data_IF_211758292079
#
_entry.id   IF_211758292079
#
_cell.length_a   1.000
_cell.length_b   1.000
_cell.length_c   1.000
_cell.angle_alpha   90.00
_cell.angle_beta   90.00
_cell.angle_gamma   90.00
#
_symmetry.space_group_name_H-M   'P 1'
#
loop_
_entity.id
_entity.type
_entity.pdbx_description
1 polymer ?
#
# COMPACT_ATOMS: atom_id res chain seq x y z
N UNK A 1 12.79 3.02 15.70
CA UNK A 1 11.12 3.19 15.67
C UNK A 1 11.32 1.41 14.73
N UNK A 2 10.32 0.51 15.46
CA UNK A 2 10.17 -0.78 14.33
C UNK A 2 8.64 -0.52 14.31
N UNK A 3 8.66 -1.40 13.01
CA UNK A 3 7.33 -1.51 12.64
C UNK A 3 7.47 -3.38 12.27
N UNK A 4 6.31 -3.58 12.08
CA UNK A 4 6.10 -4.82 11.47
C UNK A 4 5.34 -5.15 10.42
N UNK A 5 5.71 -6.05 9.32
CA UNK A 5 4.96 -6.30 8.14
C UNK A 5 3.41 -6.13 8.48
N UNK A 6 2.86 -5.25 7.58
CA UNK A 6 1.24 -5.43 7.28
C UNK A 6 0.82 -4.33 8.37
N UNK A 7 1.46 -4.47 9.26
CA UNK A 7 0.91 -2.99 10.60
C UNK A 7 1.36 -1.45 10.16
N UNK A 8 0.50 -1.01 10.68
CA UNK A 8 1.12 0.54 10.72
C UNK A 8 2.42 1.36 11.61
N UNK A 9 2.93 1.88 11.40
CA UNK A 9 3.93 2.72 12.30
C UNK A 9 3.47 4.40 12.48
N UNK A 10 3.89 4.48 13.55
CA UNK A 10 3.13 6.03 14.02
C UNK A 10 4.42 6.83 14.06
N UNK A 11 5.15 7.84 13.77
CA UNK A 11 6.06 8.79 14.58
C UNK A 11 6.00 9.84 14.95
N UNK A 12 6.20 10.30 16.17
CA UNK A 12 6.08 11.25 16.92
C UNK A 12 6.75 11.98 16.72
N UNK A 13 6.40 14.10 16.04
CA UNK A 13 8.59 14.80 15.81
C UNK A 13 7.53 15.98 17.06
N UNK A 14 8.37 16.18 17.57
CA UNK A 14 8.19 17.51 18.45
C UNK A 14 8.81 18.37 17.75
N UNK A 15 8.36 19.98 17.81
CA UNK A 15 8.92 21.06 17.36
C UNK A 15 9.05 22.27 18.76
N UNK A 16 9.76 23.33 18.62
CA UNK A 16 9.50 24.24 19.06
C UNK A 16 8.00 25.46 18.81
N UNK A 17 7.39 25.99 19.41
CA UNK A 17 6.24 26.65 19.30
C UNK A 17 6.50 27.93 18.26
N UNK A 18 7.60 28.39 18.05
CA UNK A 18 8.11 29.10 16.57
C UNK A 18 7.78 28.35 15.56
N UNK A 19 7.44 27.28 15.23
CA UNK A 19 7.58 26.73 14.17
C UNK A 19 6.01 25.83 13.80
N UNK A 20 4.98 26.56 14.97
CA UNK A 20 4.00 25.99 15.32
C UNK A 20 2.83 26.22 14.00
N UNK A 21 3.45 27.17 12.70
CA UNK A 21 2.31 27.73 11.77
C UNK A 21 3.11 27.24 10.63
N UNK A 22 4.59 26.76 10.18
CA UNK A 22 5.22 26.36 9.30
C UNK A 22 4.46 24.65 8.85
N UNK A 23 4.66 24.61 7.80
CA UNK A 23 4.48 23.39 7.07
C UNK A 23 5.67 22.11 7.69
N UNK A 24 4.69 21.09 8.14
CA UNK A 24 5.74 19.94 8.54
C UNK A 24 5.48 18.87 7.08
N UNK A 25 6.56 18.14 7.63
CA UNK A 25 6.72 16.99 6.30
C UNK A 25 7.47 16.06 6.48
N UNK A 26 7.68 15.06 5.90
CA UNK A 26 8.08 13.80 5.65
C UNK A 26 9.12 13.40 5.09
N UNK A 27 10.45 13.21 4.67
CA UNK A 27 11.19 13.71 3.38
C UNK A 27 12.18 11.97 3.92
N UNK A 28 13.00 11.45 2.61
CA UNK A 28 14.16 10.45 2.50
C UNK A 28 15.17 11.10 1.59
N UNK A 29 16.42 10.03 2.09
CA UNK A 29 17.46 10.95 1.13
C UNK A 29 18.02 12.08 1.13
N UNK A 30 18.31 12.67 2.78
CA UNK A 30 18.70 14.07 2.74
C UNK A 30 17.99 14.96 2.76
N UNK A 31 16.53 14.80 2.17
CA UNK A 31 15.46 15.64 2.19
C UNK A 31 15.45 16.42 0.44
N UNK A 32 16.47 15.62 -0.33
CA UNK A 32 15.79 15.96 -1.66
C UNK A 32 14.42 15.57 -2.30
N UNK A 33 14.09 14.88 -1.51
CA UNK A 33 12.47 14.65 -2.10
C UNK A 33 11.68 14.23 -0.63
N UNK A 34 10.39 15.25 -0.39
CA UNK A 34 9.57 15.19 0.42
C UNK A 34 8.39 14.27 0.19
N UNK A 35 8.24 13.46 0.74
CA UNK A 35 7.53 11.98 0.21
C UNK A 35 5.59 12.90 0.69
N UNK A 36 5.30 13.36 1.91
CA UNK A 36 4.72 14.11 2.02
C UNK A 36 4.96 15.22 2.76
N UNK A 37 3.82 16.16 2.75
CA UNK A 37 4.05 17.36 3.07
C UNK A 37 3.02 18.39 3.71
N UNK A 38 2.29 19.14 5.12
CA UNK A 38 0.88 19.44 5.04
C UNK A 38 1.32 21.36 4.59
N UNK A 39 0.00 21.59 3.95
CA UNK A 39 0.35 22.99 3.84
C UNK A 39 -0.11 23.95 5.38
N UNK A 40 0.12 25.50 4.88
CA UNK A 40 0.20 26.06 6.50
C UNK A 40 -1.26 25.90 6.71
N UNK A 41 -2.72 25.69 5.98
CA UNK A 41 -3.55 25.54 6.53
C UNK A 41 -4.12 24.10 6.88
N UNK A 42 -3.65 22.92 6.19
CA UNK A 42 -3.64 21.83 6.47
C UNK A 42 -4.12 21.15 7.26
N UNK A 43 -4.01 20.67 8.45
CA UNK A 43 -4.08 19.89 10.23
C UNK A 43 -3.83 18.67 9.15
N UNK A 44 -3.95 17.66 8.53
CA UNK A 44 -3.44 16.58 7.99
C UNK A 44 -3.80 16.57 6.69
N UNK A 45 -2.53 15.61 5.90
CA UNK A 45 -2.49 15.48 4.79
C UNK A 45 -2.12 13.72 4.22
N UNK A 46 -2.34 13.35 3.45
CA UNK A 46 -2.23 11.67 3.38
C UNK A 46 -1.65 12.16 1.79
N UNK A 47 -0.20 10.81 1.58
CA UNK A 47 0.11 10.37 0.49
C UNK A 47 0.32 9.20 -0.08
N UNK A 48 -0.37 8.47 -0.67
CA UNK A 48 -0.19 6.79 -0.99
C UNK A 48 -0.33 6.25 0.20
N UNK A 49 0.68 5.55 1.53
CA UNK A 49 0.71 5.02 2.82
C UNK A 49 1.28 5.47 3.41
N UNK A 50 1.30 6.83 3.38
CA UNK A 50 1.94 7.97 4.49
C UNK A 50 0.93 8.83 4.69
N UNK A 51 0.54 9.49 5.80
CA UNK A 51 -0.06 10.20 6.21
C UNK A 51 0.53 11.36 7.48
N UNK A 52 0.71 12.74 7.16
CA UNK A 52 1.04 13.74 8.75
C UNK A 52 -0.03 14.52 9.03
N UNK A 53 -0.02 14.48 10.34
CA UNK A 53 -0.91 15.15 11.12
C UNK A 53 -0.31 16.24 12.10
N UNK A 54 -0.50 17.13 12.26
CA UNK A 54 -0.04 18.41 12.86
C UNK A 54 -1.19 18.53 13.96
N UNK A 55 -0.40 18.69 15.17
CA UNK A 55 -0.95 18.64 16.23
C UNK A 55 -0.70 20.16 16.98
N UNK A 56 -1.00 20.89 16.37
CA UNK A 56 -0.29 22.11 16.87
C UNK A 56 -0.40 22.67 18.96
N UNK A 57 -1.64 22.44 19.07
CA UNK A 57 -1.96 22.74 20.49
C UNK A 57 -0.43 21.99 21.26
N UNK A 58 0.09 20.69 21.36
CA UNK A 58 0.93 20.03 21.41
C UNK A 58 2.03 19.92 21.07
N UNK A 59 2.60 20.99 20.31
CA UNK A 59 3.86 21.10 19.39
C UNK A 59 4.29 19.79 19.20
N UNK A 60 3.70 19.33 18.14
CA UNK A 60 3.92 17.89 17.90
C UNK A 60 3.00 17.62 16.22
N UNK A 61 3.59 17.04 15.29
CA UNK A 61 2.91 16.05 14.69
C UNK A 61 3.35 15.00 14.33
N UNK A 62 2.74 13.81 13.73
CA UNK A 62 2.44 12.60 13.55
C UNK A 62 2.57 12.22 12.22
N UNK A 63 3.50 11.10 12.07
CA UNK A 63 3.46 10.79 10.84
C UNK A 63 3.18 8.88 10.89
N UNK A 64 2.05 8.52 10.10
CA UNK A 64 1.79 7.32 9.78
C UNK A 64 2.35 6.75 8.87
N UNK A 65 3.10 5.69 8.75
CA UNK A 65 3.28 4.81 7.56
C UNK A 65 2.17 3.47 7.66
N UNK A 66 1.42 3.54 6.84
CA UNK A 66 0.42 2.00 6.76
C UNK A 66 1.23 0.77 5.99
N UNK A 67 0.71 0.16 6.35
CA UNK A 67 1.13 -1.66 5.66
C UNK A 67 2.16 -1.37 5.16
N UNK A 68 3.49 -1.63 6.27
CA UNK A 68 4.48 -1.68 6.27
C UNK A 68 4.85 -2.82 5.41
N UNK A 69 5.82 -2.65 4.99
CA UNK A 69 6.66 -3.51 4.07
C UNK A 69 7.96 -3.45 4.24
N UNK A 70 8.94 -4.41 3.35
CA UNK A 70 10.51 -4.61 4.42
C UNK A 70 11.23 -3.32 3.54
N UNK A 71 10.69 -2.96 1.99
CA UNK A 71 11.14 -1.84 1.78
C UNK A 71 10.92 -0.37 2.20
N UNK A 72 10.21 -0.43 3.18
CA UNK A 72 9.73 1.08 4.21
C UNK A 72 11.14 1.07 4.83
N UNK A 73 11.91 -0.11 5.18
CA UNK A 73 13.05 0.25 5.87
C UNK A 73 14.16 1.28 5.74
N UNK A 74 14.45 2.30 6.49
CA UNK A 74 15.53 3.53 6.27
C UNK A 74 15.90 4.16 6.95
N UNK A 75 16.52 5.28 6.66
CA UNK A 75 16.58 6.37 7.45
C UNK A 75 15.54 7.49 6.68
N UNK A 76 15.07 8.38 7.50
CA UNK A 76 13.99 8.90 7.12
C UNK A 76 13.88 10.23 8.18
N UNK A 77 13.56 11.51 7.95
CA UNK A 77 13.72 12.46 8.64
C UNK A 77 12.03 13.42 8.15
N UNK A 78 11.76 13.74 9.90
CA UNK A 78 10.64 15.04 9.82
C UNK A 78 11.12 16.21 9.60
N UNK A 79 10.57 17.17 9.08
CA UNK A 79 11.08 18.12 8.82
C UNK A 79 10.48 19.49 9.02
N UNK A 80 10.67 20.62 8.69
CA UNK A 80 9.64 21.78 9.25
C UNK A 80 10.06 22.90 8.27
N UNK A 81 9.62 23.09 7.32
CA UNK A 81 9.16 24.18 6.25
C UNK A 81 9.67 25.45 6.78
N UNK A 82 10.99 26.22 6.40
CA UNK A 82 10.71 27.27 6.92
C UNK A 82 10.99 28.33 5.74
N UNK A 83 10.99 27.94 4.58
CA UNK A 83 10.68 28.94 3.73
C UNK A 83 10.61 29.85 3.47
N UNK A 84 9.55 30.63 4.39
CA UNK A 84 8.59 31.53 4.50
C UNK A 84 9.19 32.63 5.77
N UNK A 85 10.37 31.89 6.21
CA UNK A 85 10.78 32.46 7.63
C UNK A 85 12.46 33.48 6.71
N UNK A 86 12.55 34.81 7.04
CA UNK A 86 13.10 35.44 6.75
C UNK A 86 14.52 35.12 7.27
N UNK A 87 16.30 34.68 6.94
CA UNK A 87 16.99 34.22 7.93
C UNK A 87 17.34 32.51 7.72
N UNK A 88 16.52 31.80 7.66
CA UNK A 88 16.89 30.27 7.72
C UNK A 88 17.22 29.79 6.49
N UNK A 89 18.33 29.36 6.82
CA UNK A 89 19.12 29.13 5.34
C UNK A 89 19.63 26.97 5.51
N UNK A 90 18.66 26.87 6.51
CA UNK A 90 18.32 25.06 6.42
C UNK A 90 17.11 25.04 7.09
N UNK A 91 16.11 24.06 6.78
CA UNK A 91 14.88 23.49 7.62
C UNK A 91 15.46 22.90 9.05
N UNK A 92 15.23 22.74 10.07
CA UNK A 92 14.92 22.22 11.05
C UNK A 92 14.26 20.77 10.94
N UNK A 93 15.33 19.53 11.34
CA UNK A 93 14.58 18.35 10.70
C UNK A 93 15.65 17.75 11.94
N UNK A 94 14.41 16.36 12.28
CA UNK A 94 15.01 15.20 13.02
C UNK A 94 15.23 13.69 12.69
N UNK A 95 16.27 13.63 12.45
CA UNK A 95 16.42 12.14 11.75
C UNK A 95 15.66 10.69 12.56
N UNK A 96 14.95 10.37 11.55
CA UNK A 96 14.18 8.87 12.37
C UNK A 96 15.51 7.61 11.69
N UNK A 97 14.91 6.76 12.03
CA UNK A 97 15.46 5.35 11.65
C UNK A 97 14.64 4.41 12.11
N UNK A 98 13.74 3.98 10.64
CA UNK A 98 13.08 2.79 10.39
C UNK A 98 13.40 1.47 10.44
N UNK A 99 13.09 0.60 11.42
CA UNK A 99 13.16 -1.10 11.27
C UNK A 99 12.32 -1.80 10.71
N UNK A 100 11.98 -2.67 9.98
CA UNK A 100 10.94 -3.68 9.82
C UNK A 100 10.86 -4.82 10.09
N UNK A 101 10.25 -5.60 11.06
CA UNK A 101 9.98 -6.97 11.07
C UNK A 101 9.52 -8.31 10.29
N UNK A 102 9.51 -9.11 10.33
CA UNK A 102 8.33 -10.07 9.50
C UNK A 102 7.26 -10.08 10.80
N UNK A 103 6.21 -10.12 10.02
CA UNK A 103 4.87 -10.42 11.16
C UNK A 103 5.17 -12.07 11.72
N UNK A 104 4.89 -12.04 13.17
CA UNK A 104 4.45 -13.56 13.38
C UNK A 104 3.60 -14.14 13.03
N UNK A 105 4.04 -14.92 12.14
CA UNK A 105 2.59 -15.84 11.88
C UNK A 105 2.25 -16.63 13.03
N UNK A 106 1.25 -16.83 13.58
CA UNK A 106 0.30 -17.40 14.23
C UNK A 106 -0.10 -18.30 13.31
N UNK A 107 0.59 -19.49 13.08
CA UNK A 107 -0.02 -21.11 12.43
C UNK A 107 -1.47 -21.38 12.81
N UNK A 108 -2.33 -21.17 12.21
CA UNK A 108 -3.43 -21.64 12.30
C UNK A 108 -3.11 -23.02 12.64
N UNK A 109 -3.52 -23.75 13.98
CA UNK A 109 -3.29 -25.08 13.93
C UNK A 109 -4.25 -25.95 12.78
N UNK A 110 -3.29 -26.49 12.03
CA UNK A 110 -3.90 -27.39 11.23
C UNK A 110 -4.30 -28.59 11.61
N UNK A 111 -5.31 -28.68 12.13
CA UNK A 111 -6.26 -29.76 12.51
C UNK A 111 -6.13 -30.61 11.23
N UNK A 112 -4.93 -31.71 10.84
CA UNK A 112 -5.56 -32.76 9.85
C UNK A 112 -6.06 -33.86 10.80
N UNK A 113 -7.39 -33.41 10.29
CA UNK A 113 -8.44 -34.80 10.99
C UNK A 113 -8.67 -35.92 9.69
N UNK A 114 -7.42 -36.50 10.07
CA UNK A 114 -7.41 -38.03 8.74
C UNK A 114 -9.15 -38.50 8.87
N UNK A 115 -9.91 -38.58 8.14
CA UNK A 115 -10.98 -39.09 8.01
C UNK A 115 -10.80 -40.40 7.42
N UNK A 116 -11.20 -41.86 7.99
CA UNK A 116 -10.52 -42.92 7.10
C UNK A 116 -11.75 -43.22 6.20
N UNK A 117 -11.75 -43.22 5.01
CA UNK A 117 -12.94 -43.89 3.95
C UNK A 117 -12.83 -45.01 3.95
N UNK A 118 -14.55 -45.02 4.17
CA UNK A 118 -14.87 -46.58 4.31
C UNK A 118 -15.02 -46.94 2.71
N UNK A 119 -13.67 -48.16 2.69
CA UNK A 119 -14.27 -49.15 1.60
C UNK A 119 -15.52 -49.78 1.27
N UNK A 120 -16.34 -49.39 0.29
CA UNK A 120 -17.27 -49.89 -0.09
C UNK A 120 -16.82 -50.80 -1.05
N UNK A 121 -17.28 -52.52 -0.94
CA UNK A 121 -16.37 -53.57 -1.75
C UNK A 121 -18.23 -53.67 -2.65
N UNK A 122 -17.97 -53.17 -4.02
CA UNK A 122 -18.60 -53.46 -4.90
C UNK A 122 -19.05 -55.06 -5.29
N UNK A 123 -19.73 -55.53 -5.04
CA UNK A 123 -19.81 -56.84 -5.77
C UNK A 123 -20.19 -56.61 -7.17
N UNK A 124 -19.27 -57.27 -7.94
CA UNK A 124 -19.24 -57.21 -9.01
C UNK A 124 -20.58 -58.38 -9.66
N UNK A 125 -21.62 -58.22 -10.59
CA UNK A 125 -22.38 -58.81 -11.39
C UNK A 125 -21.88 -58.19 -12.50
N UNK A 126 -21.24 -59.36 -13.59
CA UNK A 126 -21.03 -59.49 -14.56
C UNK A 126 -22.59 -59.73 -15.92
N UNK A 127 -21.97 -58.75 -16.74
CA UNK A 127 -23.13 -59.06 -17.91
C UNK A 127 -22.56 -58.00 -19.24
N UNK A 128 -22.44 -58.82 -20.34
CA UNK A 128 -21.93 -58.18 -21.69
C UNK A 128 -22.73 -57.65 -22.68
N UNK A 129 -22.41 -57.32 -23.37
CA UNK A 129 -22.63 -56.31 -24.77
C UNK A 129 -22.83 -55.27 -25.41
N UNK A 130 -21.34 -54.78 -25.93
CA UNK A 130 -21.30 -54.99 -27.37
C UNK A 130 -21.51 -53.07 -27.71
N UNK A 131 -20.10 -52.78 -28.29
CA UNK A 131 -20.00 -52.00 -30.15
C UNK A 131 -21.01 -51.21 -30.34
N UNK A 132 -20.66 -49.94 -30.37
CA UNK A 132 -20.59 -49.29 -32.08
C UNK A 132 -19.80 -48.14 -32.03
N UNK A 133 -19.24 -47.68 -33.29
CA UNK A 133 -18.72 -46.58 -33.72
C UNK A 133 -19.77 -46.05 -34.19
N UNK A 134 -19.09 -44.49 -34.14
CA UNK A 134 -19.04 -43.62 -35.62
C UNK A 134 -19.20 -42.03 -34.68
N UNK A 135 -18.42 -41.28 -35.66
CA UNK A 135 -18.06 -39.80 -35.66
C UNK A 135 -19.14 -39.30 -36.58
N UNK A 136 -19.06 -38.36 -37.20
CA UNK A 136 -18.81 -36.64 -37.53
C UNK A 136 -18.42 -35.32 -36.87
N UNK A 137 -18.59 -34.37 -37.83
CA UNK A 137 -17.53 -34.12 -38.73
C UNK A 137 -17.43 -32.23 -38.82
N UNK A 138 -16.49 -31.22 -39.33
CA UNK A 138 -16.67 -30.46 -39.07
C UNK A 138 -17.16 -29.47 -39.58
N UNK A 139 -16.79 -28.09 -39.20
CA UNK A 139 -17.10 -26.60 -40.23
C UNK A 139 -18.32 -25.99 -39.38
N UNK A 140 -18.18 -24.59 -39.15
CA UNK A 140 -17.00 -23.73 -39.91
C UNK A 140 -17.25 -22.04 -39.46
N UNK A 141 -16.13 -20.92 -39.60
CA UNK A 141 -16.30 -20.15 -39.90
C UNK A 141 -16.99 -19.15 -39.00
N UNK A 142 -16.81 -17.98 -38.29
CA UNK A 142 -15.67 -16.68 -38.68
C UNK A 142 -17.34 -15.77 -38.08
N UNK A 143 -17.07 -14.13 -37.41
CA UNK A 143 -16.98 -12.98 -37.58
C UNK A 143 -16.76 -12.20 -36.74
N UNK A 144 -15.56 -11.00 -37.02
CA UNK A 144 -15.16 -10.22 -36.46
C UNK A 144 -16.06 -8.86 -35.77
N UNK A 145 -15.96 -8.42 -34.85
CA UNK A 145 -16.27 -6.95 -34.99
C UNK A 145 -15.32 -6.04 -33.82
N UNK A 146 -14.53 -5.39 -34.58
CA UNK A 146 -13.90 -4.13 -33.65
C UNK A 146 -14.68 -2.93 -33.75
N UNK A 147 -14.63 -2.52 -32.61
CA UNK A 147 -15.04 -0.75 -31.87
C UNK A 147 -14.12 -0.12 -31.19
N UNK A 148 -13.57 0.60 -32.06
CA UNK A 148 -12.52 2.16 -31.76
C UNK A 148 -13.88 3.27 -31.33
N UNK A 149 -13.39 3.79 -29.94
CA UNK A 149 -14.37 4.50 -29.88
C UNK A 149 -13.30 6.55 -30.02
N UNK A 150 -13.75 6.92 -30.73
CA UNK A 150 -12.78 8.14 -31.28
C UNK A 150 -13.46 9.67 -30.53
N UNK A 151 -12.42 9.85 -29.30
CA UNK A 151 -12.95 11.59 -28.93
C UNK A 151 -12.62 12.47 -30.04
N UNK A 152 -13.31 13.88 -30.13
CA UNK A 152 -13.39 14.55 -30.84
C UNK A 152 -12.15 16.31 -30.12
N UNK A 153 -11.66 16.75 -30.88
CA UNK A 153 -10.30 17.65 -30.71
C UNK A 153 -11.28 18.96 -29.52
N UNK A 154 -10.14 19.55 -29.02
CA UNK A 154 -10.26 21.08 -28.09
C UNK A 154 -11.02 22.45 -29.40
N UNK A 155 -11.81 23.09 -28.69
CA UNK A 155 -12.13 24.06 -28.68
C UNK A 155 -11.00 25.23 -27.96
N UNK A 156 -10.49 25.99 -28.40
CA UNK A 156 -10.00 26.90 -27.72
C UNK A 156 -10.85 29.06 -28.46
N UNK A 157 -10.80 29.06 -27.59
CA UNK A 157 -11.15 30.88 -27.45
C UNK A 157 -10.89 31.69 -26.46
N UNK A 158 -9.96 32.92 -26.48
CA UNK A 158 -10.48 34.00 -25.71
C UNK A 158 -8.98 34.01 -25.01
#
# INVERSE_FOLDING_TARGET
MTGTVGRSLSVQCRYEEKYRENAKYWCKNRCVWKIVETKAADREVRKDRVSIRDHRANLTFTVTLESLTKGDAGTYWCGIDTSWLSGHFRDPTLRVVVSVSPAKTTAPPVSTTVTPMSTITAKILTTPSQSSSTAPTTMGATHSASSQEEFPPSQGLG
#
